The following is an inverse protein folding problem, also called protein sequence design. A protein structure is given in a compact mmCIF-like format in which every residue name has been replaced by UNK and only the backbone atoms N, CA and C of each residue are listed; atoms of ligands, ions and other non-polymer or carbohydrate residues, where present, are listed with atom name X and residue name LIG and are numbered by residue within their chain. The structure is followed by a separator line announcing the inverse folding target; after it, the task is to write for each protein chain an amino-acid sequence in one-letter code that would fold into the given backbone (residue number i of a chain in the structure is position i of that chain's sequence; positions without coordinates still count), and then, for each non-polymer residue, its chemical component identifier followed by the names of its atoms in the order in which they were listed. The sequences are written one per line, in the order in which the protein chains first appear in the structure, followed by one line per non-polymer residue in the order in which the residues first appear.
data_IF_851542896588
#
_entry.id   IF_851542896588
#
_cell.length_a   1.000
_cell.length_b   1.000
_cell.length_c   1.000
_cell.angle_alpha   90.00
_cell.angle_beta   90.00
_cell.angle_gamma   90.00
#
_symmetry.space_group_name_H-M   'P 1'
#
loop_
_entity.id
_entity.type
_entity.pdbx_description
1 polymer ?
#
# COMPACT_ATOMS: atom_id res chain seq x y z
N UNK A 1 8.45 18.98 -32.25
CA UNK A 1 8.15 20.13 -31.10
C UNK A 1 7.21 20.67 -30.35
N UNK A 2 6.86 21.72 -31.31
CA UNK A 2 5.84 22.60 -30.54
C UNK A 2 4.36 22.00 -30.06
N UNK A 3 4.04 20.69 -30.76
CA UNK A 3 2.85 19.99 -29.83
C UNK A 3 2.84 19.62 -29.12
N UNK A 4 3.93 18.82 -28.66
CA UNK A 4 4.77 18.27 -27.46
C UNK A 4 4.81 19.05 -26.21
N UNK A 5 5.63 20.73 -26.37
CA UNK A 5 5.43 21.67 -25.47
C UNK A 5 3.77 22.10 -25.09
N UNK A 6 2.99 21.81 -26.22
CA UNK A 6 1.44 22.67 -25.49
C UNK A 6 1.09 21.17 -24.73
N UNK A 7 1.07 20.12 -25.28
CA UNK A 7 0.41 18.85 -24.01
C UNK A 7 1.29 18.70 -23.24
N UNK A 8 2.66 19.37 -22.88
CA UNK A 8 3.33 19.14 -21.30
C UNK A 8 2.74 20.42 -20.59
N UNK A 9 2.51 21.94 -21.46
CA UNK A 9 2.32 22.94 -20.62
C UNK A 9 0.94 22.10 -19.95
N UNK A 10 -0.14 21.87 -20.77
CA UNK A 10 -1.44 20.79 -20.33
C UNK A 10 -1.47 19.69 -18.99
N UNK A 11 -0.51 19.39 -19.50
CA UNK A 11 0.17 17.85 -17.94
C UNK A 11 0.12 18.64 -17.06
N UNK A 12 0.95 19.74 -16.68
CA UNK A 12 1.24 20.21 -15.42
C UNK A 12 0.42 21.77 -14.97
N UNK A 13 -0.63 21.97 -15.73
CA UNK A 13 -1.66 22.84 -15.60
C UNK A 13 -2.91 21.66 -15.31
N UNK A 14 -2.89 20.59 -15.36
CA UNK A 14 -4.23 19.24 -14.87
C UNK A 14 -3.61 19.11 -13.66
N UNK A 15 -2.15 18.55 -13.70
CA UNK A 15 -0.78 18.42 -12.52
C UNK A 15 -1.37 19.27 -11.22
N UNK A 16 -0.87 20.55 -11.63
CA UNK A 16 -1.42 21.89 -10.52
C UNK A 16 -2.85 21.95 -9.99
N UNK A 17 -4.06 22.03 -11.28
CA UNK A 17 -5.39 22.01 -10.87
C UNK A 17 -5.69 20.69 -9.75
N UNK A 18 -5.10 19.41 -10.38
CA UNK A 18 -5.51 18.35 -9.59
C UNK A 18 -5.00 18.11 -7.85
N UNK A 19 -4.07 18.69 -7.88
CA UNK A 19 -3.41 19.35 -6.25
C UNK A 19 -4.66 19.83 -5.56
N UNK A 20 -5.17 21.21 -6.41
CA UNK A 20 -6.16 22.22 -5.62
C UNK A 20 -7.53 21.03 -5.43
N UNK A 21 -7.68 20.11 -5.84
CA UNK A 21 -8.87 19.35 -5.49
C UNK A 21 -9.38 18.87 -4.30
N UNK A 22 -9.91 19.24 -3.67
CA UNK A 22 -10.11 18.42 -2.35
C UNK A 22 -9.75 17.11 -2.35
N UNK A 23 -8.72 16.77 -1.63
CA UNK A 23 -7.99 14.85 -1.51
C UNK A 23 -9.09 14.32 -1.17
N UNK A 24 -9.58 13.20 -1.65
CA UNK A 24 -10.26 11.64 -1.09
C UNK A 24 -10.10 11.75 -0.13
N UNK A 25 -11.02 11.00 0.66
CA UNK A 25 -10.91 10.82 2.02
C UNK A 25 -9.86 9.24 2.11
N UNK A 26 -9.10 9.02 1.08
CA UNK A 26 -7.86 8.28 1.33
C UNK A 26 -6.68 8.73 1.02
N UNK A 27 -5.33 8.25 1.29
CA UNK A 27 -4.19 8.40 1.53
C UNK A 27 -3.57 8.60 0.14
N UNK A 28 -3.17 9.63 -0.65
CA UNK A 28 -2.55 9.32 -2.29
C UNK A 28 -4.11 9.40 -3.12
N UNK A 29 -5.72 9.44 -2.76
CA UNK A 29 -6.14 8.95 -3.90
C UNK A 29 -6.44 10.51 -4.68
N UNK A 30 -6.32 10.06 -5.79
CA UNK A 30 -6.32 11.23 -6.65
C UNK A 30 -7.09 10.85 -7.85
N UNK A 31 -7.88 11.80 -8.74
CA UNK A 31 -8.88 11.46 -9.85
C UNK A 31 -7.70 10.69 -11.20
N UNK A 32 -6.42 10.73 -11.61
CA UNK A 32 -5.37 11.22 -12.61
C UNK A 32 -5.86 12.00 -13.49
N UNK A 33 -6.42 13.34 -13.93
CA UNK A 33 -6.45 14.12 -14.26
C UNK A 33 -5.29 14.47 -15.41
N UNK A 34 -4.08 14.53 -14.99
CA UNK A 34 -2.67 14.49 -15.58
C UNK A 34 -2.61 13.31 -16.64
N UNK A 35 -3.30 12.24 -16.38
CA UNK A 35 -2.66 10.99 -17.06
C UNK A 35 -4.07 11.00 -17.77
N UNK A 36 -4.73 11.55 -18.59
CA UNK A 36 -5.21 12.00 -19.68
C UNK A 36 -4.05 12.06 -20.86
N UNK A 37 -3.56 13.41 -20.17
CA UNK A 37 -2.12 14.00 -21.21
C UNK A 37 -1.31 12.50 -21.83
N UNK A 38 -1.00 11.67 -20.75
CA UNK A 38 -0.04 10.87 -20.61
C UNK A 38 -1.02 10.01 -21.85
N UNK A 39 -1.87 9.62 -21.65
CA UNK A 39 -2.74 8.23 -22.50
C UNK A 39 -2.70 9.23 -24.12
N UNK A 40 -3.44 10.47 -23.86
CA UNK A 40 -3.50 10.96 -25.40
C UNK A 40 -2.15 10.92 -25.91
N UNK A 41 -0.87 11.03 -25.30
CA UNK A 41 0.62 11.32 -25.64
C UNK A 41 0.93 9.72 -26.30
N UNK A 42 0.30 9.07 -25.46
CA UNK A 42 1.18 7.28 -25.56
C UNK A 42 0.32 6.86 -27.44
N UNK A 43 -1.03 7.64 -27.37
CA UNK A 43 -1.99 7.51 -28.65
C UNK A 43 -0.96 7.96 -29.49
N UNK A 44 -0.87 9.03 -29.85
CA UNK A 44 -0.51 10.06 -30.56
C UNK A 44 1.05 9.68 -31.10
N UNK A 45 2.07 9.73 -30.53
CA UNK A 45 3.56 9.65 -30.85
C UNK A 45 4.43 8.05 -29.84
N UNK A 46 3.35 7.59 -29.15
CA UNK A 46 4.09 6.56 -28.47
C UNK A 46 4.62 6.53 -27.08
N UNK A 47 5.33 5.56 -27.00
CA UNK A 47 6.27 5.29 -25.14
C UNK A 47 6.93 6.50 -25.00
N UNK A 48 7.92 6.55 -25.93
CA UNK A 48 8.92 7.63 -25.50
C UNK A 48 8.90 9.15 -25.04
N UNK A 49 7.68 9.05 -25.71
CA UNK A 49 6.96 10.67 -26.02
C UNK A 49 6.30 10.85 -24.68
N UNK A 50 5.45 9.68 -24.34
CA UNK A 50 4.60 9.66 -23.39
C UNK A 50 5.42 9.42 -22.00
N UNK A 51 6.70 8.73 -21.92
CA UNK A 51 7.31 8.49 -20.85
C UNK A 51 8.16 9.76 -20.48
N UNK A 52 8.54 10.51 -21.34
CA UNK A 52 9.13 12.14 -21.71
C UNK A 52 7.85 12.98 -20.70
N UNK A 53 6.58 13.09 -21.00
CA UNK A 53 5.68 13.79 -20.64
C UNK A 53 5.36 13.41 -19.01
N UNK A 54 5.36 12.59 -19.28
CA UNK A 54 5.26 12.05 -17.42
C UNK A 54 6.38 12.80 -16.91
N UNK A 55 7.29 12.23 -17.02
CA UNK A 55 8.67 12.39 -15.89
C UNK A 55 8.80 14.24 -15.99
N UNK A 56 8.33 15.03 -17.05
CA UNK A 56 8.65 16.18 -17.17
C UNK A 56 7.76 16.77 -16.57
N UNK A 57 6.26 16.57 -16.60
CA UNK A 57 5.37 17.18 -16.00
C UNK A 57 4.94 16.95 -14.25
N UNK A 58 5.95 15.53 -14.10
CA UNK A 58 6.05 15.15 -12.48
C UNK A 58 7.05 16.38 -12.19
N UNK A 59 7.62 16.81 -13.14
CA UNK A 59 9.44 17.59 -12.71
C UNK A 59 8.29 19.05 -12.29
N UNK A 60 7.72 19.45 -13.10
CA UNK A 60 7.52 20.51 -13.61
C UNK A 60 5.96 20.94 -12.56
N UNK A 61 5.55 20.08 -12.76
CA UNK A 61 4.29 20.39 -11.69
C UNK A 61 4.65 20.22 -10.13
N UNK A 62 5.57 19.08 -9.92
CA UNK A 62 5.65 19.03 -8.35
C UNK A 62 7.06 20.60 -8.34
N UNK A 63 7.41 20.85 -8.61
CA UNK A 63 8.01 22.81 -8.78
C UNK A 63 7.42 23.57 -8.55
N UNK A 64 5.91 24.15 -9.35
CA UNK A 64 5.32 24.53 -9.08
C UNK A 64 4.66 24.55 -7.41
N UNK A 65 4.32 23.52 -7.59
CA UNK A 65 3.64 23.05 -6.37
C UNK A 65 4.51 23.81 -5.06
N UNK A 66 5.82 23.77 -4.90
CA UNK A 66 6.52 23.57 -4.24
C UNK A 66 7.17 22.28 -3.06
N UNK A 67 6.87 20.82 -4.24
CA UNK A 67 6.81 19.52 -3.31
C UNK A 67 8.00 18.81 -4.01
N UNK A 68 8.78 19.73 -4.59
CA UNK A 68 9.93 19.01 -5.73
C UNK A 68 10.94 17.96 -5.01
N UNK A 69 11.28 17.27 -5.37
CA UNK A 69 12.26 16.11 -4.52
C UNK A 69 11.98 15.71 -2.94
N UNK A 70 10.78 15.75 -2.79
CA UNK A 70 10.07 15.39 -1.43
C UNK A 70 9.07 14.21 -1.53
N UNK A 71 8.76 13.55 -0.55
CA UNK A 71 8.23 12.37 -0.84
C UNK A 71 6.84 12.37 -2.14
N UNK A 72 6.13 12.92 -1.99
CA UNK A 72 5.06 13.02 -3.03
C UNK A 72 5.38 13.20 -4.30
N UNK A 73 6.43 13.74 -4.48
CA UNK A 73 7.45 13.69 -5.96
C UNK A 73 7.80 12.40 -6.37
N UNK A 74 8.34 11.54 -5.42
CA UNK A 74 9.04 10.41 -5.73
C UNK A 74 7.71 9.19 -5.40
N UNK A 75 7.16 9.40 -5.05
CA UNK A 75 5.40 8.55 -5.14
C UNK A 75 4.41 8.75 -6.37
N UNK A 76 4.65 9.92 -6.81
CA UNK A 76 3.96 10.81 -8.17
C UNK A 76 4.51 10.10 -9.75
N UNK A 77 5.94 10.19 -9.24
CA UNK A 77 6.92 9.70 -10.18
C UNK A 77 6.79 7.97 -10.41
N UNK A 78 6.91 7.69 -9.35
CA UNK A 78 7.07 5.88 -9.17
C UNK A 78 5.27 5.20 -10.16
N UNK A 79 4.40 5.90 -9.70
CA UNK A 79 2.74 5.32 -9.83
C UNK A 79 3.18 5.92 -11.72
N UNK A 80 3.51 6.98 -12.02
CA UNK A 80 3.21 7.61 -13.64
C UNK A 80 4.30 6.64 -14.13
N UNK A 81 5.28 6.40 -13.92
CA UNK A 81 6.08 5.49 -14.73
C UNK A 81 5.73 4.26 -14.85
N UNK A 82 5.30 3.78 -13.49
CA UNK A 82 4.26 1.83 -13.81
C UNK A 82 3.72 2.47 -14.77
N UNK A 83 2.50 3.21 -14.41
CA UNK A 83 1.03 3.58 -15.18
C UNK A 83 1.55 3.62 -16.87
N UNK A 84 2.18 3.74 -17.57
CA UNK A 84 3.05 4.71 -18.62
C UNK A 84 3.38 3.01 -19.08
N UNK A 85 4.12 2.13 -18.72
CA UNK A 85 4.84 0.78 -19.04
C UNK A 85 3.55 -0.11 -19.26
N UNK A 86 2.72 0.16 -18.02
CA UNK A 86 1.40 -1.11 -18.41
C UNK A 86 0.68 -0.58 -19.09
N UNK A 87 0.82 0.79 -19.66
CA UNK A 87 -0.59 1.13 -20.58
C UNK A 87 0.13 0.78 -22.19
N UNK A 88 1.76 0.68 -22.05
CA UNK A 88 2.10 0.79 -23.41
C UNK A 88 2.19 -0.83 -23.79
N UNK A 89 2.84 -1.78 -22.85
CA UNK A 89 2.56 -3.50 -22.96
C UNK A 89 1.22 -3.61 -23.42
N UNK A 90 0.13 -3.26 -22.50
CA UNK A 90 -1.01 -3.50 -22.73
C UNK A 90 -1.75 -3.30 -24.25
N UNK A 91 -1.43 -1.91 -25.05
CA UNK A 91 -1.71 -1.73 -26.19
C UNK A 91 -0.77 -2.41 -27.17
N UNK A 92 0.51 -2.40 -26.88
CA UNK A 92 1.19 -3.71 -28.07
C UNK A 92 0.57 -4.62 -28.22
N UNK A 93 0.53 -5.68 -26.34
CA UNK A 93 -0.38 -7.17 -26.78
C UNK A 93 -1.83 -7.08 -27.37
N UNK A 94 -2.47 -6.23 -26.58
CA UNK A 94 -4.34 -6.34 -26.54
C UNK A 94 -4.77 -4.61 -27.42
N UNK A 95 -4.13 -3.96 -27.74
CA UNK A 95 -4.59 -2.86 -28.47
C UNK A 95 -5.42 -3.06 -29.38
N UNK A 96 -6.15 -4.30 -29.70
CA UNK A 96 -7.22 -4.55 -30.58
C UNK A 96 -8.31 -5.20 -29.88
N UNK A 97 -8.21 -5.35 -28.99
CA UNK A 97 -9.53 -5.47 -28.11
C UNK A 97 -9.59 -4.85 -27.40
N UNK A 98 -8.86 -4.37 -26.80
CA UNK A 98 -8.90 -2.99 -25.71
C UNK A 98 -9.12 -1.63 -26.64
N UNK A 99 -10.18 -0.35 -26.07
CA UNK A 99 -10.55 0.73 -26.71
C UNK A 99 -8.88 1.59 -25.33
N UNK A 100 -9.29 3.22 -25.97
CA UNK A 100 -8.46 3.66 -24.92
C UNK A 100 -9.13 4.09 -23.54
N UNK A 101 -10.44 3.22 -22.92
CA UNK A 101 -11.44 3.54 -21.87
C UNK A 101 -10.31 2.25 -21.58
N UNK A 102 -10.22 1.00 -21.85
CA UNK A 102 -9.45 -0.05 -20.87
C UNK A 102 -8.39 0.15 -21.07
N UNK A 103 -7.17 0.57 -21.78
CA UNK A 103 -5.81 0.60 -21.55
C UNK A 103 -5.57 2.15 -20.35
N UNK A 104 -6.34 2.57 -20.24
CA UNK A 104 -6.38 3.65 -19.16
C UNK A 104 -7.05 3.22 -17.71
N UNK A 105 -8.04 2.13 -17.99
CA UNK A 105 -7.93 1.08 -16.88
C UNK A 105 -7.25 0.72 -16.01
N UNK A 106 -6.15 0.04 -16.98
CA UNK A 106 -4.94 -0.84 -16.66
C UNK A 106 -3.66 -0.09 -16.21
N UNK A 107 -4.17 1.47 -16.93
CA UNK A 107 -3.16 2.39 -16.31
C UNK A 107 -3.39 2.70 -15.05
N UNK A 108 -4.56 3.28 -14.56
CA UNK A 108 -4.83 3.57 -13.51
C UNK A 108 -4.55 2.86 -12.19
N UNK A 109 -5.07 1.35 -12.37
CA UNK A 109 -4.86 0.02 -11.42
C UNK A 109 -3.23 0.16 -11.06
N UNK A 110 -2.30 0.43 -12.60
CA UNK A 110 -0.96 0.19 -12.05
C UNK A 110 -0.19 1.25 -11.80
N UNK A 111 -0.85 2.62 -11.94
CA UNK A 111 -1.03 3.97 -11.46
C UNK A 111 -0.67 3.86 -9.94
N UNK A 112 -1.72 3.26 -9.44
CA UNK A 112 -1.95 3.04 -7.65
C UNK A 112 -1.33 2.46 -7.25
N UNK A 113 -0.83 1.37 -7.90
CA UNK A 113 -0.21 0.37 -7.60
C UNK A 113 1.65 0.95 -7.49
N UNK A 114 1.43 1.22 -8.29
CA UNK A 114 2.85 2.03 -8.28
C UNK A 114 3.35 3.29 -7.70
N UNK A 115 2.40 3.95 -6.94
CA UNK A 115 2.34 5.09 -5.66
C UNK A 115 2.66 4.47 -4.64
N UNK A 116 1.71 3.27 -4.44
CA UNK A 116 1.84 2.32 -2.85
C UNK A 116 2.91 1.59 -2.73
N UNK A 117 3.77 1.32 -4.17
CA UNK A 117 4.96 0.33 -3.41
C UNK A 117 5.85 1.63 -3.50
N UNK A 118 5.82 2.74 -4.13
CA UNK A 118 6.96 3.97 -3.71
C UNK A 118 6.74 3.90 -2.15
N UNK A 119 6.03 4.54 -1.53
CA UNK A 119 5.33 4.83 -0.56
C UNK A 119 5.41 3.98 0.28
N UNK A 120 5.11 2.53 0.09
CA UNK A 120 5.90 1.18 1.35
C UNK A 120 7.59 1.58 1.60
N UNK A 121 8.13 1.60 0.72
CA UNK A 121 9.84 1.85 -0.02
C UNK A 121 10.18 3.11 0.95
N UNK A 122 9.68 3.92 0.56
CA UNK A 122 9.89 5.38 0.95
C UNK A 122 9.47 5.16 2.87
N UNK A 123 8.61 4.62 3.25
CA UNK A 123 8.30 5.01 4.77
C UNK A 123 8.17 3.90 5.67
N UNK A 124 8.56 2.45 4.94
CA UNK A 124 9.32 1.44 5.27
C UNK A 124 7.91 0.74 6.30
N UNK A 125 6.75 1.27 6.44
CA UNK A 125 4.89 0.74 6.85
C UNK A 125 4.17 0.14 5.91
N UNK A 126 4.42 -1.48 6.00
CA UNK A 126 3.48 -2.19 5.22
C UNK A 126 1.81 -2.39 5.00
N UNK A 127 1.39 -1.44 6.38
CA UNK A 127 0.01 -0.74 6.48
C UNK A 127 -0.83 0.12 5.22
N UNK A 128 0.60 0.58 4.54
CA UNK A 128 0.33 1.56 3.55
C UNK A 128 -0.26 0.54 2.20
N UNK A 129 0.02 -0.66 2.02
CA UNK A 129 -0.22 -1.67 1.15
C UNK A 129 -2.09 -1.82 1.81
N UNK A 130 -2.49 -1.21 2.60
CA UNK A 130 -3.97 -2.20 2.83
C UNK A 130 -4.62 -1.20 2.28
N UNK A 131 -4.72 -0.20 1.70
CA UNK A 131 -4.78 0.97 1.06
C UNK A 131 -5.26 0.50 -0.26
N UNK A 132 -4.31 -0.53 -0.95
CA UNK A 132 -4.51 -0.93 -2.44
C UNK A 132 -5.58 -1.67 -2.85
N UNK A 133 -6.25 -2.38 -1.78
CA UNK A 133 -7.83 -2.80 -2.56
C UNK A 133 -9.04 -1.90 -2.81
N UNK A 134 -8.84 -0.88 -2.17
CA UNK A 134 -9.79 0.36 -2.37
C UNK A 134 -9.47 1.27 -3.24
N UNK A 135 -8.19 1.48 -3.03
CA UNK A 135 -7.68 2.05 -4.72
C UNK A 135 -7.70 1.23 -5.81
N UNK A 136 -7.85 0.34 -6.02
CA UNK A 136 -7.84 -0.32 -6.83
C UNK A 136 -9.77 -0.36 -7.72
N UNK A 137 -10.50 -0.22 -6.37
CA UNK A 137 -12.05 -0.14 -6.16
C UNK A 137 -12.11 1.36 -7.27
N UNK A 138 -11.40 2.13 -6.37
CA UNK A 138 -11.29 3.91 -6.89
C UNK A 138 -10.86 4.18 -8.16
N UNK A 139 -9.73 2.88 -9.14
CA UNK A 139 -9.40 3.02 -10.57
C UNK A 139 -10.14 2.72 -11.45
N UNK A 140 -11.69 2.37 -10.48
CA UNK A 140 -12.42 1.68 -11.97
C UNK A 140 -12.82 2.67 -12.85
N UNK A 141 -13.81 4.07 -11.85
CA UNK A 141 -14.54 4.96 -12.05
C UNK A 141 -13.51 5.91 -12.98
N UNK A 142 -12.96 6.32 -12.16
CA UNK A 142 -11.15 7.32 -12.10
C UNK A 142 -10.44 6.93 -13.88
N UNK A 143 -10.48 5.49 -13.88
CA UNK A 143 -9.88 5.09 -14.97
C UNK A 143 -10.26 5.06 -16.40
N UNK A 144 -11.86 5.02 -16.33
CA UNK A 144 -12.69 4.81 -17.20
C UNK A 144 -13.17 6.56 -17.58
N UNK A 145 -13.10 7.50 -16.77
CA UNK A 145 -13.42 8.77 -17.04
C UNK A 145 -12.21 9.42 -17.62
N UNK A 146 -11.03 8.71 -17.41
CA UNK A 146 -9.31 8.96 -18.05
C UNK A 146 -9.74 9.39 -19.41
N UNK A 147 -10.25 7.60 -19.54
CA UNK A 147 -10.01 7.11 -20.79
C UNK A 147 -10.67 7.21 -21.89
N UNK A 148 -12.39 7.75 -21.19
CA UNK A 148 -13.54 8.34 -22.01
C UNK A 148 -12.82 9.94 -23.00
N UNK A 149 -12.49 10.40 -21.46
CA UNK A 149 -11.94 11.62 -22.18
C UNK A 149 -10.67 12.20 -22.89
N UNK A 150 -9.74 11.55 -22.79
CA UNK A 150 -8.78 10.98 -23.57
C UNK A 150 -9.43 9.93 -24.99
N UNK A 151 -10.27 9.70 -24.86
CA UNK A 151 -10.44 9.09 -26.20
C UNK A 151 -11.47 10.51 -27.24
N UNK A 152 -12.03 11.38 -26.37
CA UNK A 152 -12.71 12.50 -26.80
C UNK A 152 -11.97 13.02 -27.49
N UNK A 153 -10.90 13.58 -26.86
CA UNK A 153 -9.69 14.22 -27.45
C UNK A 153 -9.05 13.84 -28.46
N UNK A 154 -8.95 12.80 -27.93
CA UNK A 154 -8.00 11.67 -30.04
C UNK A 154 -8.89 11.67 -30.84
N UNK A 155 -10.23 11.73 -30.63
CA UNK A 155 -11.29 11.85 -31.82
C UNK A 155 -11.17 13.22 -32.59
N UNK A 156 -10.68 14.11 -31.47
CA UNK A 156 -10.77 16.25 -32.20
C UNK A 156 -9.22 16.19 -33.03
N UNK A 157 -8.50 15.42 -32.48
CA UNK A 157 -7.03 15.71 -32.93
C UNK A 157 -6.34 14.65 -34.15
N UNK A 158 -5.76 15.61 -35.14
CA UNK A 158 -5.16 14.92 -36.41
C UNK A 158 -4.60 14.02 -36.29
N UNK A 159 -4.32 12.71 -37.00
CA UNK A 159 -3.17 11.76 -36.81
C UNK A 159 -2.16 12.58 -36.93
N UNK A 160 -0.89 12.23 -36.04
CA UNK A 160 0.65 13.06 -36.75
C UNK A 160 1.04 12.27 -38.47
N UNK A 161 1.96 13.77 -38.98
CA UNK A 161 1.92 12.94 -40.69
C UNK A 161 2.88 11.63 -40.63
N UNK A 162 2.59 10.80 -41.05
CA UNK A 162 3.63 9.44 -41.95
C UNK A 162 5.11 9.75 -41.89
N UNK A 163 5.16 11.02 -41.76
CA UNK A 163 6.72 10.80 -42.11
C UNK A 163 8.02 11.69 -41.26
N UNK A 164 7.48 11.94 -40.09
CA UNK A 164 8.65 11.91 -38.60
C UNK A 164 9.41 10.73 -38.32
N UNK A 165 10.36 10.33 -38.51
CA UNK A 165 11.08 9.34 -37.68
C UNK A 165 11.93 9.88 -36.53
N UNK A 166 10.81 9.65 -35.46
CA UNK A 166 11.45 9.59 -34.05
C UNK A 166 11.52 8.42 -33.96
N UNK A 167 12.56 7.83 -33.93
CA UNK A 167 13.60 6.59 -33.57
C UNK A 167 12.93 5.23 -32.95
N UNK A 168 13.01 4.37 -33.67
CA UNK A 168 12.86 3.04 -33.37
C UNK A 168 12.37 2.50 -32.53
N UNK A 169 11.00 1.98 -33.12
CA UNK A 169 11.01 1.03 -32.25
C UNK A 169 9.26 0.94 -31.51
N UNK A 170 8.01 0.63 -32.00
CA UNK A 170 6.87 0.08 -31.66
C UNK A 170 5.85 1.44 -31.85
N UNK A 171 5.85 1.77 -33.05
CA UNK A 171 4.96 2.59 -33.99
C UNK A 171 3.88 2.52 -34.57
N UNK A 172 3.15 1.15 -34.26
CA UNK A 172 2.13 0.62 -35.41
C UNK A 172 1.14 1.95 -35.64
N UNK A 173 1.01 2.42 -36.39
CA UNK A 173 0.15 3.50 -37.04
C UNK A 173 -1.26 3.28 -36.70
N UNK A 174 -1.94 4.41 -35.94
CA UNK A 174 -2.80 4.06 -34.94
C UNK A 174 -4.17 4.37 -36.10
N UNK A 175 -4.93 2.77 -36.22
CA UNK A 175 -6.19 3.06 -37.49
C UNK A 175 -7.37 4.15 -36.51
N UNK A 176 -8.07 4.79 -37.35
CA UNK A 176 -8.83 5.94 -36.83
C UNK A 176 -9.86 4.95 -36.03
N UNK A 177 -10.09 3.73 -36.24
CA UNK A 177 -11.07 2.96 -36.14
C UNK A 177 -10.87 2.40 -34.40
N UNK A 178 -9.38 2.19 -33.81
CA UNK A 178 -9.25 2.24 -32.86
C UNK A 178 -9.27 3.43 -31.59
N UNK A 179 -9.40 4.82 -32.42
CA UNK A 179 -9.97 5.93 -31.62
C UNK A 179 -11.35 6.18 -30.89
N UNK A 180 -12.50 5.50 -31.76
CA UNK A 180 -13.45 5.76 -31.36
C UNK A 180 -13.88 5.47 -29.98
N UNK A 181 -14.64 6.41 -29.27
CA UNK A 181 -15.26 6.62 -27.97
C UNK A 181 -15.76 5.11 -27.54
N UNK A 182 -15.98 4.40 -28.37
CA UNK A 182 -16.67 2.92 -27.84
C UNK A 182 -15.93 2.22 -26.96
N UNK A 183 -16.85 1.62 -26.37
CA UNK A 183 -16.34 0.57 -24.56
C UNK A 183 -16.28 -0.68 -25.55
N UNK A 184 -15.13 -1.33 -25.92
CA UNK A 184 -15.50 -2.58 -26.36
C UNK A 184 -15.53 -3.74 -25.45
N UNK A 185 -16.16 -5.22 -25.39
CA UNK A 185 -16.06 -5.82 -24.97
C UNK A 185 -14.61 -6.34 -23.89
N UNK A 186 -13.13 -6.18 -24.28
CA UNK A 186 -12.02 -5.98 -23.87
C UNK A 186 -11.91 -5.24 -22.46
N UNK A 187 -12.79 -3.86 -22.78
CA UNK A 187 -12.46 -2.79 -21.72
C UNK A 187 -13.55 -3.49 -20.03
N UNK A 188 -14.65 -4.30 -20.32
CA UNK A 188 -15.45 -4.88 -19.56
C UNK A 188 -14.17 -5.83 -18.89
N UNK A 189 -13.60 -6.64 -19.88
CA UNK A 189 -12.81 -8.03 -19.03
C UNK A 189 -11.34 -7.56 -18.19
N UNK A 190 -10.91 -5.93 -18.42
CA UNK A 190 -10.15 -5.42 -17.97
C UNK A 190 -10.68 -4.67 -16.53
N UNK A 191 -12.14 -4.10 -16.57
CA UNK A 191 -12.92 -3.60 -15.51
C UNK A 191 -13.18 -4.95 -14.69
N UNK A 192 -13.40 -6.28 -15.11
CA UNK A 192 -13.82 -7.41 -13.85
C UNK A 192 -12.52 -7.82 -13.71
N UNK A 193 -11.16 -7.62 -14.37
CA UNK A 193 -10.28 -8.27 -13.76
C UNK A 193 -9.48 -7.46 -12.39
N UNK A 194 -9.41 -5.72 -13.03
CA UNK A 194 -9.07 -4.85 -11.39
C UNK A 194 -9.99 -5.20 -10.46
N UNK A 195 -11.62 -5.04 -10.62
CA UNK A 195 -12.58 -5.30 -9.70
C UNK A 195 -12.03 -6.75 -9.03
N UNK A 196 -12.05 -8.10 -9.51
CA UNK A 196 -12.03 -9.31 -9.18
C UNK A 196 -10.87 -8.97 -8.33
N UNK A 197 -9.40 -8.80 -8.80
CA UNK A 197 -8.32 -8.64 -7.54
C UNK A 197 -8.12 -7.63 -6.77
N UNK A 198 -9.42 -6.41 -6.82
CA UNK A 198 -9.08 -5.31 -5.44
C UNK A 198 -10.71 -6.45 -4.68
N UNK A 199 -11.10 -7.10 -5.07
CA UNK A 199 -12.04 -7.80 -4.29
C UNK A 199 -11.32 -9.00 -3.43
N UNK A 200 -10.68 -9.92 -4.20
CA UNK A 200 -9.80 -10.87 -3.32
C UNK A 200 -8.68 -10.02 -2.77
N UNK A 201 -8.13 -8.72 -2.68
CA UNK A 201 -7.23 -8.50 -1.78
C UNK A 201 -7.96 -7.64 -0.65
N UNK A 202 -9.18 -7.32 -0.98
CA UNK A 202 -9.72 -6.77 0.12
C UNK A 202 -10.63 -7.57 0.72
N UNK A 203 -10.71 -8.64 -0.02
CA UNK A 203 -11.30 -9.99 1.39
C UNK A 203 -9.68 -10.23 2.23
N UNK A 204 -8.85 -10.31 1.94
CA UNK A 204 -7.59 -10.59 2.51
C UNK A 204 -7.00 -9.56 3.32
N UNK A 205 -7.69 -8.42 3.50
CA UNK A 205 -7.63 -7.37 4.18
C UNK A 205 -8.86 -7.54 5.37
N UNK A 206 -10.01 -7.34 4.82
CA UNK A 206 -11.26 -7.59 5.55
C UNK A 206 -11.19 -8.70 6.83
N UNK A 207 -11.24 -9.63 6.08
CA UNK A 207 -10.92 -11.02 6.73
C UNK A 207 -9.74 -11.00 7.50
N UNK A 208 -10.03 -11.27 8.77
CA UNK A 208 -8.74 -11.11 9.37
C UNK A 208 -8.48 -12.76 9.37
N UNK A 209 -6.83 -12.99 8.81
CA UNK A 209 -6.25 -14.22 9.10
C UNK A 209 -6.61 -14.58 10.49
N UNK A 210 -7.18 -15.80 10.56
CA UNK A 210 -7.93 -16.53 11.45
C UNK A 210 -6.15 -16.83 12.18
N UNK A 211 -6.47 -16.14 13.40
CA UNK A 211 -5.41 -15.61 14.14
C UNK A 211 -3.84 -16.58 14.15
N UNK A 212 -3.62 -16.56 12.76
CA UNK A 212 -2.13 -17.37 12.54
C UNK A 212 -1.20 -16.01 12.29
N UNK A 213 -0.73 -15.32 13.24
CA UNK A 213 0.54 -14.66 13.75
C UNK A 213 0.46 -14.27 15.37
N UNK A 214 -0.54 -13.97 16.03
CA UNK A 214 -0.07 -14.15 17.30
C UNK A 214 0.28 -15.52 17.99
N UNK A 215 1.42 -15.77 18.16
CA UNK A 215 1.86 -16.63 18.90
C UNK A 215 1.19 -16.55 20.32
N UNK A 216 1.03 -17.52 20.96
CA UNK A 216 0.08 -17.57 22.32
C UNK A 216 1.06 -17.09 22.84
N UNK A 217 0.10 -15.84 23.82
CA UNK A 217 0.87 -15.35 25.11
C UNK A 217 1.59 -16.26 26.03
N UNK A 218 2.92 -15.71 25.89
CA UNK A 218 3.53 -16.63 27.10
C UNK A 218 3.96 -16.16 28.11
N UNK A 219 4.16 -16.47 29.10
CA UNK A 219 4.73 -16.23 30.30
C UNK A 219 6.39 -16.53 30.26
N UNK A 220 7.34 -15.59 30.35
CA UNK A 220 8.50 -15.94 30.49
C UNK A 220 9.13 -15.61 31.53
N UNK A 221 9.77 -16.77 32.37
CA UNK A 221 10.50 -16.63 33.37
C UNK A 221 12.19 -16.34 33.43
N UNK A 222 13.11 -15.78 33.79
CA UNK A 222 14.33 -15.11 33.72
C UNK A 222 14.68 -15.40 35.37
N UNK A 223 16.09 -16.00 35.58
CA UNK A 223 17.27 -16.38 36.73
C UNK A 223 18.38 -15.91 36.59
N UNK A 224 18.20 -14.74 37.43
CA UNK A 224 19.63 -14.34 37.15
C UNK A 224 20.01 -13.81 35.68
N UNK A 225 19.22 -13.21 34.92
CA UNK A 225 19.46 -12.59 33.92
C UNK A 225 19.44 -13.76 32.80
N UNK A 226 19.21 -14.92 32.61
CA UNK A 226 18.99 -15.89 32.09
C UNK A 226 17.54 -16.67 31.55
N UNK A 227 16.88 -16.70 30.65
CA UNK A 227 15.81 -17.31 30.24
C UNK A 227 15.83 -18.57 30.19
N UNK A 228 14.82 -19.27 31.20
CA UNK A 228 14.89 -20.79 32.12
C UNK A 228 13.79 -21.39 31.77
N UNK A 229 12.41 -20.75 31.51
CA UNK A 229 11.46 -21.63 31.42
C UNK A 229 10.16 -20.45 30.81
N UNK A 230 9.46 -20.89 29.92
CA UNK A 230 8.47 -20.38 29.06
C UNK A 230 7.77 -21.43 29.13
N UNK A 231 6.57 -20.28 29.27
CA UNK A 231 4.93 -20.86 30.20
C UNK A 231 3.67 -20.49 29.27
N UNK A 232 3.19 -21.01 28.64
CA UNK A 232 1.98 -21.14 27.31
C UNK A 232 0.80 -20.42 28.50
N UNK A 233 0.27 -19.38 28.02
CA UNK A 233 -0.78 -18.95 28.81
C UNK A 233 -2.25 -19.34 27.91
N UNK A 234 -2.02 -20.00 27.61
CA UNK A 234 -3.19 -20.73 26.46
C UNK A 234 -4.00 -21.74 27.58
N UNK A 235 -3.34 -22.70 28.65
CA UNK A 235 -3.70 -23.47 29.58
C UNK A 235 -3.68 -23.37 31.08
N UNK A 236 -4.46 -23.52 31.67
CA UNK A 236 -4.32 -24.06 32.99
C UNK A 236 -3.28 -25.05 33.87
N UNK A 237 -2.30 -24.24 34.23
CA UNK A 237 -1.27 -25.14 34.95
C UNK A 237 -0.31 -24.57 35.95
N UNK A 238 0.02 -25.02 36.61
CA UNK A 238 0.74 -25.16 38.07
C UNK A 238 2.29 -25.53 38.10
N UNK A 239 2.97 -24.77 37.81
CA UNK A 239 4.47 -25.31 37.37
C UNK A 239 5.67 -24.60 38.94
N UNK A 240 5.89 -25.87 39.43
CA UNK A 240 7.01 -25.56 40.31
C UNK A 240 8.09 -25.01 39.83
N UNK A 241 9.48 -24.23 40.33
CA UNK A 241 10.69 -23.42 40.14
C UNK A 241 10.86 -23.31 40.99
N UNK A 242 12.25 -23.58 41.32
CA UNK A 242 13.99 -23.46 42.07
C UNK A 242 14.20 -22.34 41.06
N UNK A 243 14.20 -21.15 42.05
CA UNK A 243 15.54 -20.10 41.67
C UNK A 243 16.13 -19.68 42.40
N UNK A 244 17.47 -19.45 42.52
CA UNK A 244 18.14 -18.64 43.84
C UNK A 244 18.46 -19.69 44.97
N UNK A 245 17.83 -20.73 44.94
CA UNK A 245 17.27 -21.58 46.06
C UNK A 245 16.36 -21.77 46.94
N UNK A 246 15.20 -20.53 46.55
CA UNK A 246 14.04 -20.70 46.84
C UNK A 246 12.74 -21.50 45.27
N UNK A 247 12.09 -21.65 46.24
CA UNK A 247 10.90 -22.37 45.67
C UNK A 247 10.01 -21.84 45.50
N UNK A 248 8.84 -21.57 44.55
CA UNK A 248 7.95 -21.16 44.07
C UNK A 248 7.33 -21.91 42.88
N UNK A 249 5.93 -21.49 43.15
CA UNK A 249 4.95 -22.27 42.19
C UNK A 249 4.11 -21.23 41.40
N UNK A 250 4.72 -21.24 39.66
CA UNK A 250 3.98 -20.40 38.84
C UNK A 250 2.49 -21.08 38.39
N UNK A 251 1.55 -20.14 38.08
CA UNK A 251 0.31 -20.32 37.74
C UNK A 251 -0.30 -19.90 36.71
N UNK A 252 -0.28 -20.56 35.76
CA UNK A 252 -0.83 -20.03 34.53
C UNK A 252 -2.18 -19.99 34.55
N UNK A 253 -3.33 -18.70 33.54
CA UNK A 253 -4.48 -19.05 33.44
C UNK A 253 -4.82 -18.49 32.35
N UNK A 254 -5.91 -18.73 31.17
CA UNK A 254 -5.68 -17.89 29.77
C UNK A 254 -5.52 -16.64 29.98
N UNK A 255 -4.52 -16.18 29.40
CA UNK A 255 -4.15 -14.72 28.98
C UNK A 255 -3.20 -14.40 30.32
N UNK A 256 -2.60 -14.67 31.32
CA UNK A 256 -2.16 -14.31 32.77
C UNK A 256 -1.86 -15.71 33.18
N UNK A 257 -0.47 -14.76 33.81
CA UNK A 257 -0.11 -15.63 35.33
C UNK A 257 0.32 -14.97 36.28
N UNK A 258 0.51 -15.82 37.66
CA UNK A 258 0.55 -15.26 38.81
C UNK A 258 1.76 -16.00 39.27
N UNK A 259 2.25 -16.19 40.68
CA UNK A 259 3.12 -16.81 41.87
C UNK A 259 2.16 -17.12 42.44
N UNK A 260 1.38 -18.31 42.41
CA UNK A 260 0.28 -18.78 43.85
C UNK A 260 1.27 -19.37 44.96
N UNK A 261 2.22 -19.67 45.07
CA UNK A 261 3.14 -19.78 46.60
C UNK A 261 4.82 -19.51 46.47
N UNK A 262 5.40 -18.90 47.01
CA UNK A 262 6.80 -19.23 47.46
C UNK A 262 7.54 -19.51 48.78
N UNK A 263 8.56 -19.58 48.75
CA UNK A 263 9.24 -20.26 50.25
C UNK A 263 10.25 -18.90 50.45
N UNK A 264 10.58 -17.72 50.21
CA UNK A 264 10.81 -16.81 50.23
C UNK A 264 10.08 -15.37 51.53
N UNK A 265 11.22 -15.12 52.45
CA UNK A 265 10.53 -14.12 53.31
C UNK A 265 9.82 -12.74 52.70
N UNK A 266 9.72 -12.12 51.84
CA UNK A 266 9.60 -10.85 51.03
C UNK A 266 8.27 -11.13 50.34
N UNK A 267 7.85 -12.47 50.14
CA UNK A 267 6.23 -12.52 49.56
C UNK A 267 6.20 -11.72 47.97
N UNK A 268 6.79 -10.86 47.81
CA UNK A 268 6.57 -9.50 46.94
C UNK A 268 5.97 -10.44 45.73
N UNK A 269 6.58 -11.65 44.91
CA UNK A 269 5.46 -12.11 43.38
C UNK A 269 4.45 -12.59 43.94
N UNK A 270 4.09 -13.30 45.46
CA UNK A 270 2.94 -13.60 45.50
C UNK A 270 1.73 -12.39 45.40
N UNK A 271 2.44 -11.55 46.43
CA UNK A 271 1.62 -10.23 46.56
C UNK A 271 1.27 -9.43 45.29
N UNK A 272 2.34 -9.71 44.41
CA UNK A 272 1.96 -9.08 42.74
C UNK A 272 0.55 -9.67 42.54
N UNK A 273 0.24 -10.56 42.54
CA UNK A 273 -0.80 -11.42 41.86
C UNK A 273 -1.11 -11.75 40.38
N UNK A 274 -2.11 -11.74 39.70
CA UNK A 274 -2.28 -11.92 38.23
C UNK A 274 -1.35 -10.60 37.93
N UNK A 275 -0.92 -11.01 36.54
CA UNK A 275 -0.29 -10.04 35.56
C UNK A 275 -0.41 -10.81 34.38
N UNK A 276 -0.73 -9.64 33.44
CA UNK A 276 -1.62 -10.19 31.83
C UNK A 276 -1.40 -9.00 30.82
N UNK A 277 -0.09 -7.43 31.24
CA UNK A 277 0.05 -6.61 30.37
C UNK A 277 1.82 -7.36 29.92
N UNK A 278 2.24 -6.81 29.21
CA UNK A 278 3.79 -6.62 28.66
C UNK A 278 4.39 -6.10 29.19
N UNK A 279 3.80 -5.31 29.83
CA UNK A 279 4.89 -4.38 30.57
C UNK A 279 4.72 -4.52 32.52
N UNK A 280 3.93 -5.42 32.87
CA UNK A 280 3.88 -5.91 33.73
C UNK A 280 4.91 -7.13 34.40
N UNK A 281 5.82 -7.34 35.43
CA UNK A 281 6.67 -8.49 35.79
C UNK A 281 5.92 -8.49 37.30
N UNK A 282 6.33 -9.88 37.79
CA UNK A 282 6.44 -10.48 39.06
C UNK A 282 7.82 -10.20 39.59
N UNK A 283 8.09 -9.94 40.23
CA UNK A 283 9.74 -10.10 40.83
C UNK A 283 9.85 -10.53 42.04
N UNK A 284 10.98 -11.66 42.40
CA UNK A 284 11.46 -12.58 43.49
C UNK A 284 12.86 -12.07 43.28
N UNK A 285 13.07 -10.86 44.31
CA UNK A 285 14.33 -10.74 44.91
C UNK A 285 15.28 -11.56 45.26
N UNK A 286 15.14 -12.57 46.28
CA UNK A 286 16.15 -13.07 46.62
C UNK A 286 15.91 -14.21 45.67
N UNK A 287 15.41 -14.78 45.18
CA UNK A 287 15.76 -16.02 43.81
C UNK A 287 16.02 -15.57 42.73
N UNK A 288 16.49 -14.33 42.58
CA UNK A 288 16.61 -13.35 41.46
C UNK A 288 15.84 -13.70 40.34
N UNK A 289 14.56 -13.78 40.41
CA UNK A 289 13.94 -14.21 39.40
C UNK A 289 13.11 -13.01 38.91
N UNK A 290 12.34 -13.31 37.40
CA UNK A 290 11.60 -11.75 37.19
C UNK A 290 10.39 -12.56 35.82
N UNK A 291 9.21 -12.49 36.15
CA UNK A 291 8.24 -13.21 35.49
C UNK A 291 7.93 -12.05 34.61
N UNK A 292 8.11 -12.47 33.23
CA UNK A 292 6.92 -11.51 32.19
C UNK A 292 6.02 -11.97 31.31
N UNK A 293 5.29 -11.64 30.43
CA UNK A 293 3.95 -11.80 29.67
C UNK A 293 4.93 -10.85 28.42
N UNK A 294 4.79 -12.17 27.23
CA UNK A 294 5.76 -11.99 26.26
C UNK A 294 4.92 -12.51 24.84
N UNK A 295 4.67 -11.48 24.07
CA UNK A 295 3.52 -12.28 23.10
C UNK A 295 2.24 -11.69 23.84
N UNK A 296 0.98 -11.88 22.61
CA UNK A 296 -0.61 -11.33 22.97
C UNK A 296 -0.86 -9.74 22.49
N UNK A 297 -2.28 -9.74 22.22
CA UNK A 297 -2.03 -7.87 21.75
C UNK A 297 -1.75 -7.00 22.31
N UNK A 298 -0.70 -5.84 21.87
CA UNK A 298 -0.47 -4.95 22.55
C UNK A 298 -1.71 -3.86 22.35
N UNK A 299 -2.50 -4.02 23.22
CA UNK A 299 -4.21 -2.92 23.31
C UNK A 299 -3.27 -1.33 23.23
N UNK A 300 -3.78 -1.00 22.34
CA UNK A 300 -3.88 0.35 21.62
C UNK A 300 -3.36 1.26 22.81
N UNK A 301 -2.60 2.11 22.76
CA UNK A 301 -2.10 3.20 22.89
C UNK A 301 -3.04 3.95 24.12
N UNK A 302 -3.19 3.70 25.14
CA UNK A 302 -4.05 4.81 26.28
C UNK A 302 -2.54 5.42 26.78
N UNK A 303 -2.76 6.25 25.93
CA UNK A 303 -1.76 8.25 26.30
C UNK A 303 -2.88 8.80 27.56
N UNK A 304 -2.56 8.75 28.78
CA UNK A 304 -2.39 9.07 29.95
C UNK A 304 -1.56 10.32 29.37
N UNK A 305 -2.19 11.81 28.74
CA UNK A 305 -2.00 12.61 29.11
C UNK A 305 -2.24 13.33 30.61
N UNK A 306 -1.65 13.60 31.64
CA UNK A 306 -1.23 14.73 32.84
C UNK A 306 -1.22 15.83 32.28
#
# INVERSE_FOLDING_TARGET
MARLGMFLALGVALHVLEAQLPSLPLPGAKLGLANIVSLVALYLWGFREALLLVVLRQVLGSFVIGTLFSGPFWIGLAGGLVSVAVMAGVRAGAGRLLSPVGVSLMGAAAHNTGQLMAAWLLTGQGAVLAYLPVLLWLALPAGALVGLAAARVLAQVPPPPSGTRAGSGVGRGVSRAQIQPRVRHGDWAAAVLVAAVGAVLLWNTLVPATAAGAGPAVAVVTVGGREVLELPLDQEQAVPLTAGGVRMVLETAPGRVRVRASDCPDQICVRTGWIDRTHQAIACLPGRAVVRVRGGEPLPYDAITR
#
